data_IF_344330395109
#
_entry.id   IF_344330395109
#
_cell.length_a   1.000
_cell.length_b   1.000
_cell.length_c   1.000
_cell.angle_alpha   90.00
_cell.angle_beta   90.00
_cell.angle_gamma   90.00
#
_symmetry.space_group_name_H-M   'P 1'
#
loop_
_entity.id
_entity.type
_entity.pdbx_description
1 polymer ?
#
# COMPACT_ATOMS: atom_id res chain seq x y z
N UNK A 1 3.96 11.21 36.66
CA UNK A 1 2.51 10.54 35.74
C UNK A 1 2.93 8.98 35.57
N UNK A 2 2.43 8.10 36.61
CA UNK A 2 2.55 7.32 36.92
C UNK A 2 2.56 5.88 35.40
N UNK A 3 1.68 6.64 34.90
CA UNK A 3 0.82 5.71 33.62
C UNK A 3 0.91 6.33 32.56
N UNK A 4 1.32 5.90 30.99
CA UNK A 4 0.88 6.01 29.83
C UNK A 4 -0.09 5.30 29.26
N UNK A 5 -0.75 6.16 28.75
CA UNK A 5 -1.48 5.11 27.22
C UNK A 5 -1.06 5.15 26.26
N UNK A 6 -1.28 3.84 25.85
CA UNK A 6 -0.68 4.04 24.42
C UNK A 6 -2.21 3.03 23.34
N UNK A 7 -2.13 3.92 22.18
CA UNK A 7 -2.47 3.22 21.38
C UNK A 7 -2.29 2.25 20.08
N UNK A 8 -3.16 2.05 19.51
CA UNK A 8 -2.68 0.78 18.02
C UNK A 8 -2.07 1.72 17.12
N UNK A 9 -1.03 1.37 16.39
CA UNK A 9 -0.10 2.49 15.89
C UNK A 9 -1.21 2.64 14.15
N UNK A 10 -2.41 1.58 13.92
CA UNK A 10 -2.95 1.52 12.96
C UNK A 10 -4.22 2.92 12.47
N UNK A 11 -3.82 3.29 14.23
CA UNK A 11 -5.02 4.67 14.41
C UNK A 11 -3.93 5.76 13.55
N UNK A 12 -2.98 5.79 12.77
CA UNK A 12 -2.43 7.01 12.31
C UNK A 12 -1.37 6.24 11.09
N UNK A 13 -1.16 5.04 10.90
CA UNK A 13 -0.46 4.28 9.78
C UNK A 13 -0.93 2.73 9.70
N UNK A 14 -2.26 2.43 9.39
CA UNK A 14 -2.71 1.29 9.50
C UNK A 14 -2.12 -0.10 8.51
N UNK A 15 -1.57 0.30 7.61
CA UNK A 15 -1.13 -0.17 6.42
C UNK A 15 1.10 0.13 6.21
N UNK A 16 1.28 0.97 7.47
CA UNK A 16 2.54 0.71 7.92
C UNK A 16 3.55 1.52 5.98
N UNK A 17 2.62 2.54 5.42
CA UNK A 17 3.41 3.06 4.56
C UNK A 17 4.07 3.62 4.64
N UNK A 18 3.91 4.71 5.56
CA UNK A 18 5.04 5.99 6.31
C UNK A 18 6.26 6.06 5.84
N UNK A 19 6.84 4.46 6.93
CA UNK A 19 8.06 3.92 6.56
C UNK A 19 8.59 3.51 4.96
N UNK A 20 7.30 2.83 4.57
CA UNK A 20 8.28 2.71 2.93
C UNK A 20 8.53 3.86 1.96
N UNK A 21 7.16 4.93 2.53
CA UNK A 21 7.67 5.97 1.64
C UNK A 21 8.74 6.46 1.95
N UNK A 22 9.17 6.93 3.25
CA UNK A 22 10.22 7.72 3.87
C UNK A 22 11.31 7.10 3.52
N UNK A 23 11.41 5.85 3.28
CA UNK A 23 12.47 4.89 2.36
C UNK A 23 13.18 5.27 0.72
N UNK A 24 12.04 5.22 0.35
CA UNK A 24 11.95 5.05 -0.95
C UNK A 24 12.59 7.11 -1.35
N UNK A 25 11.77 7.92 -0.84
CA UNK A 25 12.00 9.41 -0.70
C UNK A 25 13.76 9.68 -0.38
N UNK A 26 13.94 8.67 0.95
CA UNK A 26 15.58 9.04 1.03
C UNK A 26 16.31 7.95 0.04
N UNK A 27 16.04 7.17 -0.35
CA UNK A 27 16.79 6.65 -1.77
C UNK A 27 17.06 7.47 -3.04
N UNK A 28 15.63 8.38 -3.07
CA UNK A 28 15.57 9.27 -4.47
C UNK A 28 16.37 10.37 -3.82
N UNK A 29 16.71 10.55 -2.93
CA UNK A 29 17.42 11.97 -2.41
C UNK A 29 18.97 11.60 -2.91
N UNK A 30 19.80 10.40 -2.21
CA UNK A 30 20.75 10.03 -2.11
C UNK A 30 21.22 9.91 -3.86
N UNK A 31 20.30 9.34 -4.25
CA UNK A 31 20.53 9.09 -5.94
C UNK A 31 20.78 10.52 -6.86
N UNK A 32 19.57 11.49 -6.46
CA UNK A 32 19.96 12.62 -7.30
C UNK A 32 21.13 13.69 -6.90
N UNK A 33 21.54 12.85 -4.98
CA UNK A 33 23.07 13.74 -4.61
C UNK A 33 24.26 13.09 -5.45
N UNK A 34 24.02 11.74 -6.21
CA UNK A 34 25.18 11.39 -6.57
C UNK A 34 26.00 10.65 -5.56
N UNK A 35 25.45 10.02 -4.43
CA UNK A 35 25.75 9.17 -3.00
C UNK A 35 25.53 7.66 -3.52
N UNK A 36 26.72 7.32 -2.89
CA UNK A 36 26.68 5.82 -3.18
C UNK A 36 26.18 5.26 -2.04
N UNK A 37 25.40 4.12 -2.02
CA UNK A 37 24.61 3.46 -1.00
C UNK A 37 24.63 1.86 -1.02
N UNK A 38 24.70 1.24 0.21
CA UNK A 38 24.46 -0.17 -0.12
C UNK A 38 23.43 -1.04 -0.97
N UNK A 39 22.63 -0.49 -1.50
CA UNK A 39 21.41 -0.65 -2.47
C UNK A 39 21.55 -0.56 -3.34
N UNK A 40 22.80 -0.07 -4.15
CA UNK A 40 23.12 0.64 -5.58
C UNK A 40 23.03 -0.89 -6.49
N UNK A 41 22.94 -1.86 -5.67
CA UNK A 41 22.90 -3.10 -6.92
C UNK A 41 21.25 -3.90 -6.92
N UNK A 42 20.56 -2.81 -6.04
CA UNK A 42 19.28 -3.16 -5.87
C UNK A 42 18.29 -2.78 -7.10
N UNK A 43 17.74 -4.36 -7.71
CA UNK A 43 16.94 -3.75 -9.06
C UNK A 43 15.59 -3.73 -8.91
N UNK A 44 14.82 -4.53 -8.32
CA UNK A 44 13.41 -5.11 -8.27
C UNK A 44 13.22 -4.85 -6.67
N UNK A 45 12.33 -3.86 -6.13
CA UNK A 45 11.22 -3.38 -4.89
C UNK A 45 10.24 -4.30 -5.22
N UNK A 46 9.93 -5.58 -4.40
CA UNK A 46 8.40 -6.04 -4.10
C UNK A 46 7.95 -5.33 -2.91
N UNK A 47 6.53 -4.74 -2.80
CA UNK A 47 6.13 -4.28 -1.68
C UNK A 47 4.80 -4.69 -2.33
N UNK A 48 4.24 -5.67 -0.91
CA UNK A 48 3.17 -5.86 -0.80
C UNK A 48 2.49 -5.54 0.30
N UNK A 49 1.68 -4.62 -0.01
CA UNK A 49 0.87 -4.21 0.52
C UNK A 49 -0.57 -4.80 1.18
N UNK A 50 -0.69 -5.41 2.43
CA UNK A 50 -1.81 -6.15 3.05
C UNK A 50 -2.76 -5.22 3.60
N UNK A 51 -3.76 -5.57 2.94
CA UNK A 51 -5.17 -4.56 3.47
C UNK A 51 -6.27 -5.39 3.32
N UNK A 52 -6.56 -5.80 4.70
CA UNK A 52 -7.42 -6.59 5.70
C UNK A 52 -9.00 -5.52 6.07
N UNK A 53 -8.98 -4.79 5.30
CA UNK A 53 -9.94 -3.49 5.73
C UNK A 53 -11.47 -4.28 5.27
N UNK A 54 -11.95 -5.11 6.34
CA UNK A 54 -13.09 -5.33 6.15
C UNK A 54 -14.66 -4.31 6.15
N UNK A 55 -15.74 -4.37 4.74
CA UNK A 55 -16.25 -3.52 4.49
C UNK A 55 -17.13 -3.59 4.88
N UNK A 56 -17.96 -4.30 6.09
CA UNK A 56 -19.41 -4.94 6.26
C UNK A 56 -20.29 -3.79 5.62
N UNK A 57 -21.40 -5.01 5.06
CA UNK A 57 -22.44 -4.33 4.56
C UNK A 57 -22.93 -3.15 5.33
N UNK A 58 -23.13 -1.63 4.42
CA UNK A 58 -23.78 -0.80 5.30
C UNK A 58 -25.61 -0.79 5.04
N UNK A 59 -26.34 -0.81 5.86
CA UNK A 59 -27.45 -1.25 5.45
C UNK A 59 -28.26 0.15 5.88
N UNK A 60 -27.82 0.89 7.29
CA UNK A 60 -28.38 2.36 7.22
C UNK A 60 -29.43 2.79 6.23
N UNK A 61 -28.96 3.22 5.05
CA UNK A 61 -30.47 3.44 4.04
C UNK A 61 -31.51 2.74 3.80
N UNK A 62 -31.53 1.41 4.42
CA UNK A 62 -32.48 0.56 4.68
C UNK A 62 -33.70 0.73 5.98
N UNK A 63 -33.20 1.47 6.75
CA UNK A 63 -33.72 1.52 7.77
C UNK A 63 -34.22 3.25 8.03
N UNK A 64 -35.52 3.40 8.18
CA UNK A 64 -35.80 5.13 8.39
C UNK A 64 -35.28 5.17 9.60
N UNK A 65 -35.25 4.77 10.63
CA UNK A 65 -34.71 5.35 12.08
C UNK A 65 -32.70 5.51 11.26
N UNK A 66 -32.38 6.74 12.33
CA UNK A 66 -30.83 6.43 11.84
C UNK A 66 -29.93 6.07 12.58
N UNK A 67 -28.76 5.48 12.46
CA UNK A 67 -28.34 4.78 12.78
C UNK A 67 -27.88 5.12 14.86
N UNK A 68 -27.24 4.03 15.53
CA UNK A 68 -27.29 4.55 17.04
C UNK A 68 -25.88 5.93 16.81
N UNK A 69 -25.83 7.17 17.74
CA UNK A 69 -24.76 7.48 17.72
C UNK A 69 -23.17 6.93 17.82
N UNK A 70 -23.04 5.73 18.77
CA UNK A 70 -22.12 4.78 19.26
C UNK A 70 -21.45 4.69 17.68
N UNK A 71 -22.35 4.07 16.74
CA UNK A 71 -22.23 3.33 15.14
C UNK A 71 -21.75 4.58 14.33
N UNK A 72 -22.37 5.67 14.23
CA UNK A 72 -21.97 6.99 13.66
C UNK A 72 -20.39 7.20 13.91
N UNK A 73 -20.17 7.58 15.48
CA UNK A 73 -18.94 7.80 16.05
C UNK A 73 -17.38 6.85 15.63
N UNK A 74 -18.19 5.37 15.45
CA UNK A 74 -16.83 4.63 15.85
C UNK A 74 -16.80 4.62 13.44
N UNK A 75 -17.24 5.15 12.78
CA UNK A 75 -17.90 4.72 11.45
C UNK A 75 -16.70 6.40 11.13
N UNK A 76 -16.95 7.26 11.93
CA UNK A 76 -16.45 8.56 11.50
C UNK A 76 -15.09 8.29 12.05
N UNK A 77 -14.78 7.41 13.07
CA UNK A 77 -13.28 7.55 13.48
C UNK A 77 -12.44 6.66 12.67
N UNK A 78 -13.41 5.68 11.45
CA UNK A 78 -12.77 4.97 11.13
C UNK A 78 -12.52 5.24 9.44
N UNK A 79 -13.21 6.55 8.73
CA UNK A 79 -12.87 6.50 7.98
C UNK A 79 -12.05 7.54 7.30
N UNK A 80 -11.43 8.37 8.10
CA UNK A 80 -9.92 9.16 8.28
C UNK A 80 -8.89 8.31 7.82
N UNK A 81 -8.96 7.05 8.93
CA UNK A 81 -7.73 5.83 8.83
C UNK A 81 -7.76 5.18 7.48
N UNK A 82 -8.86 4.92 6.73
CA UNK A 82 -9.22 4.45 5.87
C UNK A 82 -8.36 5.13 4.78
N UNK A 83 -9.11 6.36 4.29
CA UNK A 83 -8.86 7.33 3.27
C UNK A 83 -7.55 7.42 3.71
N UNK A 84 -6.37 7.25 4.84
CA UNK A 84 -5.56 7.98 4.90
C UNK A 84 -4.49 6.52 4.27
N UNK A 85 -5.40 5.35 4.53
CA UNK A 85 -4.53 4.04 3.94
C UNK A 85 -4.49 4.15 2.54
N UNK A 86 -5.51 4.71 1.87
CA UNK A 86 -5.98 4.58 0.53
C UNK A 86 -4.81 5.60 -0.09
N UNK A 87 -4.93 6.94 0.21
CA UNK A 87 -4.06 8.02 -0.21
C UNK A 87 -2.65 7.69 -0.37
N UNK A 88 -2.00 7.01 1.01
CA UNK A 88 -0.68 6.28 1.57
C UNK A 88 -0.13 5.34 -0.27
N UNK A 89 -1.04 4.73 -0.62
CA UNK A 89 -0.71 3.47 -1.74
C UNK A 89 -1.02 4.37 -2.82
N UNK A 90 -1.73 5.28 -2.96
CA UNK A 90 -1.25 5.81 -4.76
C UNK A 90 -0.64 6.93 -4.51
N UNK A 91 0.38 7.07 -3.12
CA UNK A 91 1.22 8.21 -3.39
C UNK A 91 2.97 7.04 -3.99
N UNK A 92 2.51 5.48 -3.07
CA UNK A 92 3.44 4.74 -3.79
C UNK A 92 3.39 4.25 -5.27
N UNK A 93 2.02 4.29 -5.46
CA UNK A 93 2.08 4.34 -7.28
C UNK A 93 2.72 5.37 -8.11
N UNK A 94 2.60 6.71 -7.83
CA UNK A 94 2.84 8.39 -7.63
C UNK A 94 4.58 7.71 -8.15
N UNK A 95 5.12 7.11 -7.50
CA UNK A 95 6.48 6.89 -7.25
C UNK A 95 7.04 6.06 -8.15
N UNK A 96 6.11 4.45 -8.10
CA UNK A 96 6.60 3.73 -8.94
C UNK A 96 6.57 4.46 -10.59
N UNK A 97 5.03 4.89 -11.11
CA UNK A 97 5.42 5.72 -11.91
C UNK A 97 6.48 6.56 -12.59
N UNK A 98 6.54 7.47 -11.54
CA UNK A 98 7.58 8.62 -11.78
C UNK A 98 9.06 7.84 -12.05
N UNK A 99 9.27 6.97 -11.10
CA UNK A 99 11.04 6.04 -11.34
C UNK A 99 10.63 5.50 -13.09
N UNK A 100 9.82 4.85 -13.10
CA UNK A 100 9.40 4.42 -14.78
C UNK A 100 9.44 4.88 -15.27
N UNK A 101 9.36 6.31 -15.90
CA UNK A 101 8.89 7.40 -16.85
C UNK A 101 10.61 8.33 -16.76
N UNK A 102 11.13 8.30 -15.39
CA UNK A 102 11.90 8.56 -15.13
C UNK A 102 14.04 7.41 -15.83
N UNK A 103 13.52 6.56 -15.96
CA UNK A 103 14.02 5.28 -16.60
C UNK A 103 13.94 5.64 -17.95
N UNK A 104 12.66 5.60 -18.26
CA UNK A 104 12.25 5.22 -19.78
C UNK A 104 13.12 6.79 -20.34
N UNK A 105 12.72 8.04 -19.66
CA UNK A 105 13.63 9.49 -20.59
C UNK A 105 15.16 9.49 -20.38
N UNK A 106 15.80 8.50 -19.02
CA UNK A 106 17.13 8.52 -19.39
C UNK A 106 17.76 7.75 -20.13
N UNK A 107 16.69 6.43 -20.95
CA UNK A 107 17.14 5.17 -21.44
C UNK A 107 17.31 6.16 -23.10
N UNK A 108 16.37 7.13 -23.44
CA UNK A 108 15.92 7.26 -24.45
C UNK A 108 17.05 8.65 -24.58
N UNK A 109 17.97 9.07 -23.34
CA UNK A 109 18.97 10.79 -23.64
C UNK A 109 20.35 9.85 -23.68
N UNK A 110 20.26 8.84 -23.07
CA UNK A 110 21.67 8.01 -23.24
C UNK A 110 22.52 8.35 -24.47
N UNK A 111 22.12 8.49 -25.79
CA UNK A 111 22.86 8.41 -26.95
C UNK A 111 22.91 10.49 -26.69
N UNK A 112 22.76 10.98 -26.26
CA UNK A 112 23.04 12.70 -26.47
C UNK A 112 23.75 12.74 -24.74
N UNK A 113 24.99 13.16 -25.52
CA UNK A 113 25.73 12.95 -24.27
C UNK A 113 25.29 14.71 -23.43
N UNK A 114 25.85 15.34 -24.43
CA UNK A 114 24.91 17.08 -23.67
C UNK A 114 23.66 17.43 -23.59
N UNK A 115 22.70 16.26 -23.51
CA UNK A 115 21.43 16.52 -22.58
C UNK A 115 21.80 15.96 -21.74
N UNK A 116 22.26 14.83 -21.20
CA UNK A 116 22.51 13.96 -20.23
C UNK A 116 23.07 14.90 -19.15
N UNK A 117 23.99 15.98 -19.36
CA UNK A 117 24.72 17.12 -18.56
C UNK A 117 24.08 18.04 -18.76
N UNK A 118 22.56 18.50 -19.21
CA UNK A 118 21.82 18.75 -18.23
C UNK A 118 20.69 18.81 -17.58
N UNK A 119 20.62 17.29 -17.61
CA UNK A 119 19.67 16.27 -17.51
C UNK A 119 19.92 15.53 -16.02
N UNK A 120 20.83 15.85 -15.53
CA UNK A 120 21.61 15.15 -14.37
C UNK A 120 20.51 14.55 -13.50
N UNK A 121 19.66 15.07 -12.60
CA UNK A 121 18.50 14.42 -12.15
C UNK A 121 17.98 13.36 -12.38
N UNK A 122 17.69 13.22 -13.97
CA UNK A 122 17.20 12.09 -14.56
C UNK A 122 18.08 11.33 -15.03
N UNK A 123 19.68 11.48 -15.68
CA UNK A 123 20.36 10.70 -15.53
C UNK A 123 20.79 9.46 -14.19
N UNK A 124 20.77 10.54 -12.91
CA UNK A 124 20.65 9.70 -11.70
C UNK A 124 19.73 8.94 -11.01
N UNK A 125 18.22 9.19 -11.98
CA UNK A 125 17.60 7.81 -11.42
C UNK A 125 17.66 6.56 -10.88
N UNK A 126 17.14 6.55 -9.65
CA UNK A 126 17.64 5.08 -9.42
C UNK A 126 16.71 3.52 -10.22
N UNK A 127 17.94 3.33 -10.32
CA UNK A 127 17.99 1.99 -11.69
C UNK A 127 17.26 0.92 -10.88
N UNK A 128 16.03 1.19 -10.44
CA UNK A 128 14.63 -0.02 -9.56
C UNK A 128 13.64 0.18 -9.79
N UNK A 129 13.01 -0.73 -10.00
CA UNK A 129 11.46 -1.43 -10.63
C UNK A 129 10.81 -1.44 -9.48
N UNK A 130 9.92 -0.84 -8.96
CA UNK A 130 9.25 -0.89 -7.59
C UNK A 130 7.97 -1.80 -8.53
N UNK A 131 7.38 -2.63 -7.72
CA UNK A 131 6.21 -3.48 -7.94
C UNK A 131 5.58 -3.26 -6.47
N UNK A 132 4.14 -2.89 -7.21
CA UNK A 132 3.07 -2.73 -5.50
C UNK A 132 2.15 -4.06 -5.97
N UNK A 133 2.52 -5.21 -4.65
CA UNK A 133 1.59 -6.18 -5.09
C UNK A 133 -0.02 -6.11 -4.00
N UNK A 134 -0.93 -5.81 -4.09
CA UNK A 134 -2.38 -5.17 -3.52
C UNK A 134 -2.41 -6.92 -2.89
N UNK A 135 -2.73 -6.90 -1.89
CA UNK A 135 -3.32 -8.51 -1.28
C UNK A 135 -4.72 -7.42 -0.27
N UNK A 136 -5.68 -7.78 -0.97
CA UNK A 136 -6.85 -7.48 -0.16
C UNK A 136 -7.93 -8.00 -0.54
N UNK A 137 -9.42 -7.95 0.04
CA UNK A 137 -10.59 -8.74 -0.07
C UNK A 137 -11.23 -8.17 -1.48
N UNK A 138 -10.87 -7.26 -1.91
CA UNK A 138 -11.43 -6.74 -3.15
C UNK A 138 -10.95 -7.12 -4.26
N UNK A 139 -9.26 -7.34 -4.38
CA UNK A 139 -8.60 -7.83 -5.64
C UNK A 139 -9.19 -9.66 -5.77
N UNK A 140 -10.15 -10.59 -5.35
CA UNK A 140 -10.21 -11.73 -5.56
C UNK A 140 -11.85 -11.83 -5.96
N UNK A 141 -11.61 -12.94 -6.87
CA UNK A 141 -12.72 -13.07 -8.40
C UNK A 141 -14.31 -13.19 -7.66
N UNK A 142 -14.28 -14.37 -6.60
CA UNK A 142 -15.03 -14.56 -6.01
C UNK A 142 -16.33 -13.76 -5.05
N UNK A 143 -17.45 -13.45 -5.70
CA UNK A 143 -18.14 -12.75 -4.57
C UNK A 143 -18.50 -13.24 -3.10
N UNK A 144 -18.68 -14.92 -3.22
CA UNK A 144 -19.02 -14.96 -2.04
C UNK A 144 -17.86 -15.17 -0.87
N UNK A 145 -16.85 -15.24 -1.72
CA UNK A 145 -16.16 -15.48 -0.68
C UNK A 145 -15.35 -13.96 -0.26
N UNK A 146 -15.55 -13.13 -1.08
CA UNK A 146 -15.20 -11.73 -0.65
C UNK A 146 -16.23 -11.49 0.84
N UNK A 147 -17.40 -11.85 0.53
CA UNK A 147 -18.86 -11.20 1.45
C UNK A 147 -18.41 -12.28 2.46
N UNK A 148 -17.76 -12.98 2.78
CA UNK A 148 -17.23 -14.07 3.72
C UNK A 148 -16.42 -13.61 4.81
N UNK A 149 -15.08 -13.38 4.10
CA UNK A 149 -14.06 -12.75 4.75
C UNK A 149 -14.39 -11.31 4.58
N UNK A 150 -15.26 -10.35 4.10
CA UNK A 150 -15.57 -9.06 5.00
C UNK A 150 -16.61 -9.14 6.36
N UNK A 151 -17.03 -10.16 6.62
CA UNK A 151 -18.01 -10.54 7.65
C UNK A 151 -17.02 -11.06 9.38
N UNK A 152 -15.74 -11.25 8.73
CA UNK A 152 -14.81 -11.79 10.15
C UNK A 152 -14.62 -10.53 10.76
N UNK A 153 -14.57 -10.77 12.24
CA UNK A 153 -13.96 -9.96 13.20
C UNK A 153 -12.70 -9.64 12.96
N UNK A 154 -12.84 -8.90 13.31
CA UNK A 154 -10.93 -8.35 14.09
C UNK A 154 -10.56 -8.72 15.19
N UNK A 155 -10.05 -10.02 15.40
CA UNK A 155 -9.48 -10.84 16.08
C UNK A 155 -8.55 -11.62 16.33
N UNK A 156 -7.91 -11.93 17.40
CA UNK A 156 -6.89 -12.55 17.38
C UNK A 156 -7.64 -14.09 17.68
N UNK A 157 -8.00 -14.32 18.04
CA UNK A 157 -9.21 -15.44 17.87
C UNK A 157 -10.38 -16.09 16.46
N UNK A 158 -9.54 -16.74 15.47
CA UNK A 158 -10.76 -17.06 14.59
C UNK A 158 -10.63 -18.24 14.58
N UNK A 159 -11.85 -18.88 13.94
CA UNK A 159 -12.25 -20.54 13.68
C UNK A 159 -10.85 -21.04 12.40
N UNK A 160 -10.37 -22.12 12.54
CA UNK A 160 -9.42 -22.50 12.14
C UNK A 160 -9.74 -22.58 10.53
N UNK A 161 -11.04 -22.51 9.79
CA UNK A 161 -11.74 -22.79 8.57
C UNK A 161 -11.88 -21.61 8.17
N UNK A 162 -11.70 -20.27 9.00
CA UNK A 162 -11.52 -19.07 8.42
C UNK A 162 -10.06 -18.07 8.54
N UNK A 163 -9.19 -19.17 9.03
CA UNK A 163 -7.59 -19.22 8.95
C UNK A 163 -7.29 -19.53 7.82
N UNK A 164 -7.81 -20.74 7.30
CA UNK A 164 -7.44 -21.05 6.21
C UNK A 164 -7.94 -20.64 4.99
N UNK A 165 -9.08 -20.05 5.10
CA UNK A 165 -9.98 -19.25 3.74
C UNK A 165 -9.05 -18.19 3.61
N UNK A 166 -8.70 -17.14 5.08
CA UNK A 166 -7.65 -16.11 4.77
C UNK A 166 -6.30 -16.43 3.75
N UNK A 167 -5.52 -17.61 4.43
CA UNK A 167 -4.46 -17.61 3.62
C UNK A 167 -4.61 -18.17 2.52
N UNK A 168 -5.65 -18.94 2.08
CA UNK A 168 -6.28 -18.83 0.87
C UNK A 168 -5.94 -17.83 -0.32
N UNK A 169 -6.90 -16.92 0.40
CA UNK A 169 -7.25 -15.85 -0.13
C UNK A 169 -6.00 -14.97 -0.72
N UNK A 170 -5.09 -14.77 0.45
CA UNK A 170 -4.21 -13.95 0.39
C UNK A 170 -2.95 -14.49 -0.72
N UNK A 171 -3.22 -15.85 -0.61
CA UNK A 171 -2.05 -16.27 -1.66
C UNK A 171 -2.76 -16.73 -3.48
N UNK A 172 -3.77 -16.71 -3.27
CA UNK A 172 -4.85 -16.13 -4.93
C UNK A 172 -4.61 -14.92 -4.97
N UNK A 173 -4.53 -13.93 -4.29
CA UNK A 173 -4.39 -12.67 -4.78
C UNK A 173 -2.95 -11.98 -4.90
N UNK A 174 -2.44 -12.20 -4.51
CA UNK A 174 -0.50 -12.42 -4.76
C UNK A 174 -0.45 -12.85 -6.21
N UNK A 175 -0.86 -14.00 -6.58
CA UNK A 175 -0.80 -15.38 -7.66
C UNK A 175 -1.61 -14.75 -8.67
N UNK A 176 -2.37 -14.15 -8.58
CA UNK A 176 -3.04 -12.93 -9.33
C UNK A 176 -2.51 -11.38 -10.03
N UNK A 177 -1.46 -11.33 -8.93
CA UNK A 177 -1.36 -9.89 -9.59
C UNK A 177 -0.60 -9.91 -10.81
N UNK A 178 -0.66 -8.73 -12.04
CA UNK A 178 0.61 -8.49 -12.79
C UNK A 178 1.86 -8.70 -12.41
N UNK A 179 1.98 -8.16 -11.21
CA UNK A 179 3.33 -7.65 -11.09
C UNK A 179 3.87 -8.98 -10.36
N UNK A 180 3.58 -10.00 -10.16
CA UNK A 180 4.52 -11.22 -9.82
C UNK A 180 4.09 -12.28 -10.67
N UNK A 181 3.54 -12.04 -11.84
CA UNK A 181 3.84 -12.71 -13.27
C UNK A 181 4.98 -12.19 -14.30
#
# INVERSE_FOLDING_TARGET
RPYIHVVDGGVSDNVGMRGVLDVLSTFESLHAAGEKTPYDHVRNIFIFVVNSLATPPNDWGRHENPPALFDVLIKATGTPIDRYSYDAVETLRDIQARWASMREVRDAIKPYPVLGDRLQTVMRAPDITIRVVEVSFGVLPDKRERDFLNTLPTSFVLDDDAVDRLRVAAKNAILASPEVQ
#
